data_IF_049224133783
#
_entry.id   IF_049224133783
#
_cell.length_a   1.000
_cell.length_b   1.000
_cell.length_c   1.000
_cell.angle_alpha   90.00
_cell.angle_beta   90.00
_cell.angle_gamma   90.00
#
_symmetry.space_group_name_H-M   'P 1'
#
loop_
_entity.id
_entity.type
_entity.pdbx_description
1 polymer ?
#
# COMPACT_ATOMS: atom_id res chain seq x y z
N UNK A 1 -45.46 -63.04 -21.07
CA UNK A 1 -44.20 -62.60 -21.28
C UNK A 1 -44.13 -60.99 -22.28
N UNK A 2 -43.91 -59.70 -21.49
CA UNK A 2 -44.05 -58.33 -22.32
C UNK A 2 -42.66 -58.37 -23.05
N UNK A 3 -42.70 -58.00 -24.44
CA UNK A 3 -41.03 -57.59 -24.87
C UNK A 3 -41.47 -55.95 -24.96
N UNK A 4 -40.46 -55.42 -24.12
CA UNK A 4 -39.94 -53.97 -24.55
C UNK A 4 -39.24 -53.54 -25.62
N UNK A 5 -39.61 -52.08 -26.07
CA UNK A 5 -39.54 -51.88 -27.53
C UNK A 5 -37.94 -51.75 -27.70
N UNK A 6 -36.55 -52.07 -26.98
CA UNK A 6 -35.21 -51.41 -27.20
C UNK A 6 -34.82 -52.85 -27.17
N UNK A 7 -34.98 -53.71 -27.28
CA UNK A 7 -34.22 -55.84 -26.94
C UNK A 7 -33.69 -55.77 -28.68
N UNK A 8 -34.13 -55.12 -29.64
CA UNK A 8 -33.26 -55.54 -31.32
C UNK A 8 -32.93 -54.15 -32.16
N UNK A 9 -31.39 -53.96 -31.62
CA UNK A 9 -30.81 -52.94 -32.68
C UNK A 9 -29.21 -52.68 -32.33
N UNK A 10 -28.31 -53.81 -33.43
CA UNK A 10 -26.83 -53.49 -33.06
C UNK A 10 -26.59 -52.31 -33.34
N UNK A 11 -26.64 -51.19 -32.68
CA UNK A 11 -26.24 -49.92 -32.59
C UNK A 11 -24.85 -49.85 -32.75
N UNK A 12 -24.12 -49.58 -33.86
CA UNK A 12 -22.89 -49.42 -33.59
C UNK A 12 -22.66 -47.78 -33.18
N UNK A 13 -22.23 -48.00 -31.95
CA UNK A 13 -21.77 -46.68 -31.53
C UNK A 13 -20.56 -45.69 -32.38
N UNK A 14 -20.92 -44.79 -32.74
CA UNK A 14 -20.01 -44.29 -33.53
C UNK A 14 -19.02 -43.33 -32.48
N UNK A 15 -17.94 -43.87 -32.46
CA UNK A 15 -16.74 -43.51 -31.33
C UNK A 15 -16.64 -41.75 -31.77
N UNK A 16 -17.08 -40.75 -31.15
CA UNK A 16 -17.32 -39.56 -30.84
C UNK A 16 -15.63 -38.92 -31.24
N UNK A 17 -14.89 -39.35 -32.35
CA UNK A 17 -14.03 -38.49 -32.42
C UNK A 17 -14.25 -37.33 -32.95
N UNK A 18 -14.29 -36.43 -31.71
CA UNK A 18 -14.17 -34.92 -31.74
C UNK A 18 -12.79 -34.48 -32.08
N UNK A 19 -12.56 -34.27 -33.42
CA UNK A 19 -11.53 -33.58 -34.08
C UNK A 19 -11.42 -32.32 -33.17
N UNK A 20 -10.41 -32.44 -32.81
CA UNK A 20 -9.90 -31.02 -32.11
C UNK A 20 -10.16 -29.60 -32.96
N UNK A 21 -11.24 -29.23 -32.95
CA UNK A 21 -11.42 -28.06 -33.88
C UNK A 21 -10.10 -26.85 -33.61
N UNK A 22 -9.93 -26.65 -34.74
CA UNK A 22 -8.77 -25.77 -35.00
C UNK A 22 -9.48 -24.08 -34.77
N UNK A 23 -8.64 -23.83 -33.14
CA UNK A 23 -8.93 -22.27 -33.06
C UNK A 23 -8.17 -21.25 -34.04
N UNK A 24 -9.55 -20.82 -34.94
CA UNK A 24 -9.49 -20.26 -36.20
C UNK A 24 -9.58 -18.38 -35.21
N UNK A 25 -8.18 -18.56 -34.95
CA UNK A 25 -7.61 -16.99 -34.92
C UNK A 25 -7.71 -16.29 -36.70
N UNK A 26 -8.68 -15.43 -36.34
CA UNK A 26 -8.89 -14.39 -37.34
C UNK A 26 -7.35 -13.69 -37.92
N UNK A 27 -7.28 -13.97 -38.66
CA UNK A 27 -5.88 -12.74 -39.94
C UNK A 27 -6.65 -11.43 -40.08
N UNK A 28 -6.98 -10.64 -38.70
CA UNK A 28 -6.69 -8.76 -39.47
C UNK A 28 -5.81 -8.44 -40.09
N UNK A 29 -6.05 -8.40 -41.24
CA UNK A 29 -4.59 -7.79 -42.20
C UNK A 29 -5.15 -6.33 -41.68
N UNK A 30 -3.69 -5.67 -41.54
CA UNK A 30 -3.95 -4.30 -41.08
C UNK A 30 -2.38 -3.65 -40.57
N UNK A 31 -1.88 -3.40 -41.77
CA UNK A 31 -0.25 -2.42 -41.70
C UNK A 31 0.93 -2.94 -41.44
N UNK A 32 2.04 -2.99 -42.13
CA UNK A 32 3.57 -3.33 -41.44
C UNK A 32 3.89 -1.97 -41.17
N UNK A 33 4.66 -1.95 -40.05
CA UNK A 33 5.79 -0.82 -39.66
C UNK A 33 5.40 -0.92 -37.88
N UNK A 34 6.16 -2.29 -37.43
CA UNK A 34 6.67 -2.06 -35.72
C UNK A 34 7.27 -2.80 -35.33
N UNK A 35 8.05 -1.99 -35.45
CA UNK A 35 9.84 -2.76 -34.83
C UNK A 35 9.81 -4.20 -33.74
N UNK A 36 10.32 -5.27 -34.26
CA UNK A 36 10.15 -6.57 -33.52
C UNK A 36 10.72 -6.06 -31.83
N UNK A 37 10.09 -5.75 -31.39
CA UNK A 37 10.30 -5.77 -29.97
C UNK A 37 9.70 -7.51 -28.92
N UNK A 38 10.51 -7.88 -28.08
CA UNK A 38 10.90 -8.95 -28.32
C UNK A 38 9.52 -10.14 -27.37
N UNK A 39 8.68 -10.54 -28.83
CA UNK A 39 7.57 -11.35 -28.11
C UNK A 39 7.78 -12.49 -27.06
N UNK A 40 8.28 -12.14 -25.60
CA UNK A 40 7.39 -12.40 -24.57
C UNK A 40 7.66 -11.60 -23.79
N UNK A 41 6.41 -11.01 -23.46
CA UNK A 41 6.14 -10.29 -22.20
C UNK A 41 6.64 -10.74 -20.75
N UNK A 42 7.58 -10.78 -20.38
CA UNK A 42 8.34 -11.56 -19.02
C UNK A 42 7.29 -10.83 -18.43
N UNK A 43 6.70 -11.02 -17.20
CA UNK A 43 5.86 -10.31 -16.47
C UNK A 43 6.55 -9.43 -16.01
N UNK A 44 6.02 -8.26 -15.73
CA UNK A 44 6.42 -7.27 -15.34
C UNK A 44 6.65 -7.29 -13.60
N UNK A 45 7.98 -6.84 -13.63
CA UNK A 45 9.12 -7.04 -12.31
C UNK A 45 7.97 -6.36 -11.33
N UNK A 46 7.83 -6.81 -10.21
CA UNK A 46 7.04 -6.10 -8.86
C UNK A 46 7.71 -4.84 -8.82
N UNK A 47 6.75 -3.76 -7.98
CA UNK A 47 7.34 -2.50 -7.84
C UNK A 47 8.42 -2.69 -6.98
N UNK A 48 8.58 -3.50 -5.86
CA UNK A 48 9.56 -3.95 -4.77
C UNK A 48 10.89 -4.25 -5.07
N UNK A 49 11.07 -4.92 -6.18
CA UNK A 49 12.20 -5.01 -7.23
C UNK A 49 12.27 -3.85 -7.84
N UNK A 50 11.92 -2.95 -8.24
CA UNK A 50 11.85 -2.24 -9.11
C UNK A 50 13.06 -0.99 -8.33
N UNK A 51 12.32 -0.75 -7.21
CA UNK A 51 12.97 0.00 -5.93
C UNK A 51 14.15 -0.50 -5.63
N UNK A 52 14.51 -1.63 -5.21
CA UNK A 52 15.97 -2.44 -5.34
C UNK A 52 16.98 -1.96 -6.16
N UNK A 53 16.35 -2.44 -7.21
CA UNK A 53 17.38 -2.36 -8.45
C UNK A 53 17.27 -0.57 -8.55
N UNK A 54 16.66 -0.25 -8.76
CA UNK A 54 16.47 1.51 -8.70
C UNK A 54 17.80 2.07 -7.41
N UNK A 55 17.64 1.57 -6.05
CA UNK A 55 18.96 1.71 -5.48
C UNK A 55 20.27 1.79 -5.48
N UNK A 56 19.95 0.17 -6.31
CA UNK A 56 21.60 -0.69 -6.15
C UNK A 56 22.06 0.12 -7.11
N UNK A 57 21.09 0.69 -8.46
CA UNK A 57 21.80 1.50 -9.79
C UNK A 57 22.39 2.46 -9.16
N UNK A 58 21.43 3.41 -8.42
CA UNK A 58 21.54 4.76 -7.41
C UNK A 58 22.93 4.70 -6.76
N UNK A 59 22.94 3.41 -5.81
CA UNK A 59 24.77 3.45 -5.16
C UNK A 59 26.01 3.33 -5.87
N UNK A 60 25.45 2.31 -7.09
CA UNK A 60 26.50 1.98 -8.36
C UNK A 60 26.91 3.74 -8.99
N UNK A 61 25.90 4.31 -9.55
CA UNK A 61 26.30 5.14 -10.04
C UNK A 61 26.52 6.70 -9.54
N UNK A 62 26.55 6.96 -8.19
CA UNK A 62 26.82 7.89 -7.48
C UNK A 62 28.19 8.47 -7.19
N UNK A 63 28.47 9.40 -7.67
CA UNK A 63 30.27 9.78 -6.96
C UNK A 63 30.32 9.81 -5.54
N UNK A 64 28.90 9.52 -4.66
CA UNK A 64 28.70 10.26 -3.07
C UNK A 64 29.42 11.38 -3.01
N UNK A 65 29.85 12.15 -3.73
CA UNK A 65 29.88 13.61 -3.29
C UNK A 65 28.81 14.44 -3.65
N UNK A 66 28.27 13.73 -4.92
CA UNK A 66 27.06 14.88 -4.96
C UNK A 66 26.10 15.47 -4.30
N UNK A 67 25.31 16.80 -4.36
CA UNK A 67 24.42 16.89 -3.59
C UNK A 67 22.91 16.33 -3.78
N UNK A 68 22.12 16.04 -2.47
CA UNK A 68 20.74 15.89 -3.40
C UNK A 68 20.06 17.06 -4.44
N UNK A 69 19.57 16.99 -5.75
CA UNK A 69 19.29 17.65 -6.71
C UNK A 69 17.95 18.72 -6.31
N UNK A 70 17.11 17.62 -5.26
CA UNK A 70 15.92 18.58 -4.75
C UNK A 70 16.27 18.77 -3.59
N UNK A 71 17.40 19.04 -3.01
CA UNK A 71 18.15 19.34 -1.35
C UNK A 71 17.47 18.23 -0.73
N UNK A 72 18.36 18.10 0.44
CA UNK A 72 18.55 17.13 1.83
C UNK A 72 16.85 17.53 2.81
N UNK A 73 16.14 16.55 3.65
CA UNK A 73 15.46 16.52 4.21
C UNK A 73 15.85 16.91 5.83
N UNK A 74 15.33 17.91 6.31
CA UNK A 74 15.78 18.24 8.04
C UNK A 74 14.87 17.57 8.91
N UNK A 75 14.06 16.52 8.88
CA UNK A 75 12.80 16.47 9.76
C UNK A 75 13.65 15.67 11.04
N UNK A 76 14.85 15.84 11.03
CA UNK A 76 15.86 14.61 12.15
C UNK A 76 14.44 13.09 12.46
N UNK A 77 14.14 12.78 11.25
CA UNK A 77 12.96 11.53 11.58
C UNK A 77 12.08 11.77 12.29
N UNK A 78 11.26 13.00 12.89
CA UNK A 78 10.51 13.36 13.34
C UNK A 78 9.23 13.10 12.53
N UNK A 79 8.88 13.06 11.29
CA UNK A 79 7.95 13.10 10.18
C UNK A 79 7.99 11.38 9.07
N UNK A 80 9.35 11.67 8.74
CA UNK A 80 9.64 10.70 7.63
C UNK A 80 10.44 9.83 8.87
N UNK A 81 9.99 8.07 8.14
CA UNK A 81 10.38 7.09 9.04
C UNK A 81 12.17 7.03 8.69
N UNK A 82 13.03 6.11 9.42
CA UNK A 82 14.54 6.66 9.51
C UNK A 82 14.52 5.78 8.45
N UNK A 83 16.24 6.41 8.15
CA UNK A 83 16.79 5.22 7.18
C UNK A 83 17.11 3.78 7.18
N UNK A 84 16.84 3.19 6.23
CA UNK A 84 17.36 1.84 6.61
C UNK A 84 18.73 1.28 7.17
N UNK A 85 19.47 2.27 6.37
CA UNK A 85 20.68 1.62 5.35
C UNK A 85 21.68 2.78 6.19
N UNK A 86 20.96 3.80 6.15
CA UNK A 86 22.09 5.26 7.22
C UNK A 86 21.26 6.09 7.85
N UNK A 87 21.48 5.43 8.79
CA UNK A 87 20.14 6.24 10.26
C UNK A 87 20.89 7.47 10.47
N UNK A 88 21.95 7.73 10.43
CA UNK A 88 22.68 8.82 10.88
C UNK A 88 24.08 8.75 10.36
N UNK A 89 24.32 10.58 9.82
CA UNK A 89 25.71 10.19 9.37
C UNK A 89 26.60 10.59 10.54
N UNK A 90 27.84 9.74 9.77
CA UNK A 90 29.04 9.73 10.58
C UNK A 90 29.96 10.61 11.40
N UNK A 91 29.73 11.39 10.39
CA UNK A 91 30.70 13.17 10.46
C UNK A 91 30.14 13.93 11.49
N UNK A 92 29.06 14.17 11.20
CA UNK A 92 28.25 15.31 11.86
C UNK A 92 27.19 14.94 12.86
N UNK A 93 26.48 13.41 12.81
CA UNK A 93 25.49 13.31 13.53
C UNK A 93 24.41 13.53 13.34
N UNK A 94 24.41 14.00 12.13
CA UNK A 94 22.81 14.25 11.46
C UNK A 94 22.25 12.93 11.68
N UNK A 95 20.49 13.17 12.12
CA UNK A 95 19.51 11.37 12.04
C UNK A 95 19.22 12.09 10.56
N UNK A 96 19.48 10.66 9.86
CA UNK A 96 18.59 10.18 8.45
C UNK A 96 17.25 10.00 8.28
N UNK A 97 16.53 10.26 7.60
CA UNK A 97 15.16 9.96 7.29
C UNK A 97 15.10 9.30 5.59
N UNK A 98 14.74 7.93 5.72
CA UNK A 98 13.88 7.69 4.29
C UNK A 98 13.94 9.09 2.97
N UNK A 99 14.07 9.54 3.29
CA UNK A 99 14.06 10.80 2.12
C UNK A 99 15.35 10.94 1.86
N UNK A 100 15.98 10.88 2.82
CA UNK A 100 17.41 11.16 2.59
C UNK A 100 18.26 9.79 1.93
N UNK A 101 18.69 9.51 0.80
CA UNK A 101 18.97 8.58 -0.35
C UNK A 101 20.43 8.49 0.43
N UNK A 102 21.07 7.17 0.63
CA UNK A 102 22.58 6.93 1.26
C UNK A 102 23.38 7.35 -0.40
N UNK A 103 23.11 7.09 -1.64
CA UNK A 103 23.69 7.45 -3.06
C UNK A 103 24.14 9.17 -2.42
N UNK A 104 23.96 10.09 -2.09
CA UNK A 104 24.50 11.27 -1.67
C UNK A 104 24.97 11.51 -0.60
N UNK A 105 25.37 13.15 -0.62
CA UNK A 105 26.12 13.79 0.22
C UNK A 105 25.28 13.99 1.13
N UNK A 106 25.46 13.76 2.86
CA UNK A 106 24.71 14.42 4.08
C UNK A 106 24.32 16.20 3.80
N UNK A 107 23.20 16.35 3.77
CA UNK A 107 23.06 17.39 3.62
C UNK A 107 23.25 18.99 4.27
N UNK A 108 23.93 18.92 5.58
CA UNK A 108 24.44 19.53 7.11
C UNK A 108 26.11 19.11 6.47
N UNK A 109 26.80 18.68 6.36
CA UNK A 109 28.30 19.08 6.23
C UNK A 109 29.17 18.18 5.01
N UNK A 110 27.78 18.01 3.72
CA UNK A 110 28.44 17.51 2.50
C UNK A 110 29.33 16.00 2.43
N UNK A 111 29.59 15.92 3.80
CA UNK A 111 30.60 14.62 3.44
C UNK A 111 29.68 13.46 2.92
N UNK A 112 30.67 12.37 2.59
CA UNK A 112 29.83 11.11 1.80
C UNK A 112 29.46 10.24 3.04
N UNK A 113 27.61 10.02 2.51
CA UNK A 113 27.61 9.20 3.98
C UNK A 113 27.85 7.69 4.00
N UNK A 114 28.65 7.38 3.28
CA UNK A 114 29.24 5.99 3.05
C UNK A 114 30.67 5.74 2.77
N UNK A 115 31.05 4.93 3.47
CA UNK A 115 32.60 4.52 2.82
C UNK A 115 32.56 3.96 1.67
N UNK A 116 33.14 4.10 0.69
CA UNK A 116 33.30 2.73 -0.72
C UNK A 116 33.43 1.56 0.14
N UNK A 117 34.04 1.01 1.07
CA UNK A 117 33.94 -0.49 1.60
C UNK A 117 32.55 -1.25 2.08
N UNK A 118 31.89 0.22 2.47
CA UNK A 118 30.71 -0.09 3.28
C UNK A 118 29.55 0.06 2.20
N UNK A 119 29.82 0.48 0.50
CA UNK A 119 28.32 0.82 -0.01
C UNK A 119 28.69 -0.30 -0.93
N UNK A 120 30.41 -0.73 -1.38
CA UNK A 120 30.11 -2.46 -1.70
C UNK A 120 29.37 -3.27 -1.40
N UNK A 121 29.75 -3.51 0.29
CA UNK A 121 29.20 -3.83 1.15
C UNK A 121 27.11 -4.14 0.91
N UNK A 122 27.06 -2.99 1.73
CA UNK A 122 25.39 -2.81 0.69
C UNK A 122 24.75 -3.31 -0.40
N UNK A 123 25.35 -2.54 -1.44
CA UNK A 123 24.81 -3.09 -2.78
C UNK A 123 24.98 -5.03 -2.74
N UNK A 124 26.03 -5.69 -2.17
CA UNK A 124 25.95 -7.04 -1.81
C UNK A 124 24.61 -7.24 -1.06
N UNK A 125 24.26 -6.77 0.10
CA UNK A 125 22.94 -7.05 0.61
C UNK A 125 21.69 -6.59 -0.12
N UNK A 126 21.87 -6.13 -0.88
CA UNK A 126 20.78 -5.54 -1.32
C UNK A 126 20.06 -6.43 -2.83
N UNK A 127 21.33 -6.92 -3.75
CA UNK A 127 21.09 -7.89 -4.29
C UNK A 127 20.95 -9.10 -4.17
N UNK A 128 21.26 -9.65 -2.78
CA UNK A 128 20.44 -10.76 -1.61
C UNK A 128 19.16 -10.54 -1.73
N UNK A 129 18.86 -9.54 -0.91
CA UNK A 129 17.65 -8.58 -0.56
C UNK A 129 16.50 -8.86 -2.21
N UNK A 130 17.32 -8.82 -3.11
CA UNK A 130 16.22 -8.84 -4.36
C UNK A 130 15.94 -10.42 -4.91
N UNK A 131 16.89 -11.01 -4.61
CA UNK A 131 16.89 -12.03 -5.24
C UNK A 131 15.96 -13.02 -4.24
N UNK A 132 15.82 -13.17 -2.81
CA UNK A 132 15.39 -13.38 -1.77
C UNK A 132 13.61 -12.53 -2.13
N UNK A 133 13.54 -11.36 -2.43
CA UNK A 133 12.08 -10.91 -2.95
C UNK A 133 11.70 -11.33 -4.00
N UNK A 134 12.43 -12.08 -5.05
CA UNK A 134 11.85 -12.66 -6.21
C UNK A 134 11.42 -13.99 -6.01
N UNK A 135 12.33 -14.70 -5.56
CA UNK A 135 12.16 -16.23 -4.54
C UNK A 135 10.76 -16.18 -4.02
N UNK A 136 10.54 -15.20 -2.95
CA UNK A 136 9.25 -15.24 -2.46
C UNK A 136 8.27 -14.52 -3.43
N UNK A 137 8.05 -13.90 -4.31
CA UNK A 137 7.23 -14.14 -5.53
C UNK A 137 6.78 -15.12 -6.79
N UNK A 138 8.20 -15.77 -6.90
CA UNK A 138 7.72 -16.90 -7.44
C UNK A 138 7.36 -18.03 -6.73
N UNK A 139 7.12 -18.23 -5.51
CA UNK A 139 6.44 -19.11 -4.72
C UNK A 139 5.06 -18.86 -4.32
N UNK A 140 4.80 -17.35 -4.04
CA UNK A 140 3.52 -16.67 -3.72
C UNK A 140 2.68 -17.26 -5.23
N UNK A 141 3.26 -16.85 -6.47
CA UNK A 141 2.77 -17.31 -7.62
C UNK A 141 2.69 -18.75 -7.81
N UNK A 142 3.40 -19.64 -8.11
CA UNK A 142 3.19 -20.85 -8.05
C UNK A 142 1.91 -21.46 -7.01
N UNK A 143 1.76 -20.78 -5.71
CA UNK A 143 0.60 -21.38 -4.62
C UNK A 143 -0.28 -20.93 -5.23
N UNK A 144 -0.73 -19.90 -5.90
CA UNK A 144 -1.65 -19.20 -6.01
C UNK A 144 -2.28 -19.96 -7.25
N UNK A 145 -1.50 -20.20 -8.37
CA UNK A 145 -1.77 -21.74 -9.25
C UNK A 145 -2.40 -22.37 -8.92
N UNK A 146 -1.53 -23.21 -7.90
CA UNK A 146 -1.91 -24.43 -7.23
C UNK A 146 -2.98 -24.55 -6.46
N UNK A 147 -3.90 -23.31 -6.06
CA UNK A 147 -4.86 -23.41 -4.89
C UNK A 147 -6.03 -22.45 -6.17
N UNK A 148 -5.66 -22.60 -7.16
CA UNK A 148 -6.94 -21.86 -8.25
C UNK A 148 -7.00 -23.41 -8.96
N UNK A 149 -5.70 -24.36 -9.10
CA UNK A 149 -5.92 -25.68 -9.61
C UNK A 149 -7.17 -26.60 -8.77
N UNK A 150 -6.68 -26.56 -7.91
CA UNK A 150 -7.43 -27.04 -6.45
C UNK A 150 -8.99 -26.43 -6.43
N UNK A 151 -9.18 -25.18 -6.38
CA UNK A 151 -10.30 -24.43 -6.08
C UNK A 151 -11.37 -24.76 -7.78
N UNK A 152 -10.51 -25.15 -9.00
CA UNK A 152 -11.49 -25.66 -10.03
C UNK A 152 -11.50 -27.21 -10.18
N UNK A 153 -10.79 -27.97 -9.69
CA UNK A 153 -11.13 -29.42 -9.68
C UNK A 153 -11.99 -29.81 -8.42
N UNK A 154 -11.85 -28.73 -7.37
CA UNK A 154 -12.88 -29.02 -6.12
C UNK A 154 -14.11 -28.92 -6.89
N UNK A 155 -15.41 -29.97 -7.05
CA UNK A 155 -16.24 -29.86 -7.00
C UNK A 155 -17.30 -29.16 -6.05
N UNK A 156 -18.27 -28.50 -6.43
CA UNK A 156 -18.77 -27.14 -5.19
C UNK A 156 -19.39 -28.76 -4.36
N UNK A 157 -18.81 -28.06 -3.20
CA UNK A 157 -19.07 -29.12 -1.91
C UNK A 157 -20.03 -28.43 -1.35
N UNK A 158 -21.43 -29.38 -1.56
CA UNK A 158 -22.73 -29.24 -1.42
C UNK A 158 -22.93 -29.11 -0.07
N UNK A 159 -21.88 -28.72 1.04
CA UNK A 159 -22.43 -28.42 2.63
C UNK A 159 -23.01 -27.31 3.16
N UNK A 160 -23.89 -26.89 1.94
CA UNK A 160 -24.83 -25.77 2.13
C UNK A 160 -26.29 -26.03 1.67
N UNK A 161 -26.95 -27.34 2.23
CA UNK A 161 -28.35 -27.46 2.35
C UNK A 161 -28.97 -29.00 3.20
N UNK A 162 -28.92 -28.41 4.48
CA UNK A 162 -29.61 -29.22 5.20
C UNK A 162 -29.98 -28.57 6.76
N UNK A 163 -30.96 -27.38 6.37
CA UNK A 163 -31.23 -27.41 7.89
C UNK A 163 -32.21 -28.29 8.20
N UNK A 164 -31.72 -29.27 9.14
CA UNK A 164 -32.45 -30.69 9.63
C UNK A 164 -31.86 -31.83 9.86
N UNK A 165 -30.78 -32.06 10.46
CA UNK A 165 -30.60 -32.98 11.40
C UNK A 165 -29.95 -32.64 12.61
N UNK A 166 -31.26 -33.28 13.10
CA UNK A 166 -30.43 -33.35 14.82
C UNK A 166 -29.50 -34.73 14.91
N UNK A 167 -28.47 -34.54 14.98
CA UNK A 167 -27.50 -35.60 15.85
C UNK A 167 -25.88 -35.38 16.48
N UNK A 168 -26.60 -35.40 17.87
CA UNK A 168 -25.76 -34.82 19.16
C UNK A 168 -24.12 -34.96 19.01
N UNK A 169 -23.53 -34.42 19.66
CA UNK A 169 -22.22 -34.77 20.19
C UNK A 169 -21.03 -34.41 19.91
N UNK A 170 -20.78 -33.19 20.75
CA UNK A 170 -19.40 -33.02 21.27
C UNK A 170 -17.86 -32.74 20.65
N UNK A 171 -17.06 -31.84 20.21
CA UNK A 171 -17.17 -30.56 21.16
C UNK A 171 -16.45 -29.53 20.41
N UNK A 172 -16.17 -28.01 21.11
CA UNK A 172 -15.39 -26.40 20.74
C UNK A 172 -14.16 -26.90 20.66
N UNK A 173 -13.36 -26.10 20.54
CA UNK A 173 -13.27 -24.79 20.80
C UNK A 173 -13.72 -23.52 19.91
N UNK A 174 -14.65 -22.92 20.33
CA UNK A 174 -15.00 -21.36 20.67
C UNK A 174 -13.81 -20.09 19.91
N UNK A 175 -13.98 -19.94 18.88
CA UNK A 175 -13.95 -18.51 18.29
C UNK A 175 -12.43 -17.46 18.31
N UNK A 176 -12.21 -16.78 17.24
CA UNK A 176 -12.22 -15.53 16.87
C UNK A 176 -12.92 -15.44 15.46
N UNK A 177 -13.45 -14.28 15.46
CA UNK A 177 -14.06 -13.28 14.28
C UNK A 177 -12.98 -12.63 13.87
N UNK A 178 -13.07 -13.05 12.26
CA UNK A 178 -12.86 -12.35 11.52
C UNK A 178 -13.73 -12.13 10.04
N UNK A 179 -14.36 -10.93 10.07
CA UNK A 179 -15.36 -10.44 8.76
C UNK A 179 -15.53 -11.39 7.55
N UNK A 180 -16.81 -11.62 7.69
CA UNK A 180 -17.64 -12.60 5.97
C UNK A 180 -17.57 -10.93 5.72
N UNK A 181 -16.50 -10.37 4.43
CA UNK A 181 -16.86 -9.91 3.40
C UNK A 181 -17.08 -11.24 2.58
N UNK A 182 -18.91 -10.49 1.79
CA UNK A 182 -19.65 -11.33 0.93
C UNK A 182 -18.66 -11.57 -0.07
N UNK A 183 -18.77 -12.95 -0.87
CA UNK A 183 -18.24 -13.12 -2.35
C UNK A 183 -18.28 -12.00 -3.11
N UNK A 184 -17.56 -11.69 -3.74
CA UNK A 184 -18.27 -11.25 -5.05
C UNK A 184 -18.63 -11.59 -6.16
N UNK A 185 -20.35 -11.05 -5.96
CA UNK A 185 -21.18 -11.33 -7.06
C UNK A 185 -20.54 -12.17 -8.51
N UNK A 186 -20.87 -13.09 -8.52
CA UNK A 186 -20.28 -13.76 -9.95
C UNK A 186 -21.50 -13.12 -10.40
N UNK A 187 -21.33 -12.16 -11.48
CA UNK A 187 -22.20 -11.96 -12.49
C UNK A 187 -22.71 -13.59 -13.08
N UNK A 188 -24.14 -13.41 -12.29
CA UNK A 188 -24.51 -14.16 -13.47
C UNK A 188 -25.29 -13.87 -15.19
N UNK A 189 -24.06 -14.91 -15.63
CA UNK A 189 -24.13 -14.54 -17.55
C UNK A 189 -25.66 -15.66 -17.51
N UNK A 190 -26.80 -15.30 -17.65
CA UNK A 190 -28.01 -16.34 -17.87
C UNK A 190 -27.54 -16.43 -19.44
N UNK A 191 -27.31 -17.82 -19.90
CA UNK A 191 -27.04 -18.13 -21.00
C UNK A 191 -29.04 -18.76 -21.58
N UNK A 192 -29.43 -17.79 -21.98
CA UNK A 192 -30.55 -18.25 -23.11
C UNK A 192 -30.60 -18.63 -24.43
N UNK A 193 -31.16 -20.21 -24.46
CA UNK A 193 -30.60 -21.20 -25.63
C UNK A 193 -32.48 -20.29 -26.20
N UNK A 194 -32.20 -19.89 -27.54
CA UNK A 194 -33.21 -19.70 -28.39
C UNK A 194 -32.90 -20.55 -29.84
N UNK A 195 -34.08 -21.59 -29.69
CA UNK A 195 -34.54 -22.45 -30.42
C UNK A 195 -35.57 -21.57 -31.39
N UNK A 196 -34.94 -20.70 -32.56
CA UNK A 196 -35.77 -20.03 -33.44
C UNK A 196 -36.19 -21.55 -34.62
N UNK A 197 -37.44 -21.44 -34.54
CA UNK A 197 -37.25 -22.63 -35.84
C UNK A 197 -38.88 -22.89 -36.29
N UNK A 198 -39.09 -22.56 -37.56
CA UNK A 198 -40.67 -22.81 -38.07
C UNK A 198 -40.04 -24.06 -38.99
N UNK A 199 -39.02 -24.07 -39.52
CA UNK A 199 -38.50 -24.95 -40.84
C UNK A 199 -36.96 -25.33 -40.77
N UNK A 200 -35.98 -24.78 -40.12
CA UNK A 200 -34.99 -25.58 -39.75
C UNK A 200 -34.12 -25.29 -38.17
N UNK A 201 -33.69 -25.93 -37.69
CA UNK A 201 -33.76 -26.17 -35.97
C UNK A 201 -32.11 -25.78 -36.05
N UNK A 202 -32.09 -24.43 -36.03
CA UNK A 202 -31.13 -23.80 -35.29
C UNK A 202 -31.06 -23.19 -34.19
N UNK A 203 -29.98 -23.68 -32.97
CA UNK A 203 -30.26 -23.91 -32.10
C UNK A 203 -29.16 -22.35 -31.56
N UNK A 204 -29.53 -21.23 -31.05
CA UNK A 204 -28.94 -19.91 -31.35
C UNK A 204 -28.69 -19.85 -29.66
N UNK A 205 -27.02 -19.60 -29.15
CA UNK A 205 -26.76 -19.89 -27.86
C UNK A 205 -26.34 -18.20 -27.73
N UNK A 206 -27.24 -17.37 -27.24
CA UNK A 206 -27.32 -15.94 -27.25
C UNK A 206 -26.88 -15.93 -25.49
N UNK A 207 -25.88 -15.46 -24.92
CA UNK A 207 -25.38 -15.00 -23.80
C UNK A 207 -25.14 -14.05 -23.89
N UNK A 208 -26.55 -13.64 -23.15
CA UNK A 208 -26.58 -11.79 -22.64
C UNK A 208 -25.80 -11.75 -21.18
N UNK A 209 -24.34 -11.28 -21.48
CA UNK A 209 -23.61 -10.93 -20.85
C UNK A 209 -24.28 -9.17 -20.43
N UNK A 210 -24.82 -8.54 -19.32
CA UNK A 210 -25.06 -7.56 -18.98
C UNK A 210 -23.59 -6.58 -18.62
N UNK A 211 -22.65 -6.16 -19.20
CA UNK A 211 -21.79 -5.13 -19.12
C UNK A 211 -22.22 -4.49 -18.45
N UNK A 212 -21.42 -4.53 -17.19
CA UNK A 212 -21.73 -3.29 -16.39
C UNK A 212 -21.76 -1.72 -17.29
N UNK A 213 -22.38 -0.84 -16.96
CA UNK A 213 -22.09 0.48 -17.46
C UNK A 213 -21.51 1.20 -16.75
N UNK A 214 -20.53 1.19 -17.30
CA UNK A 214 -19.25 2.08 -16.98
C UNK A 214 -19.55 3.24 -16.04
N UNK A 215 -19.27 3.94 -14.69
CA UNK A 215 -19.91 4.57 -14.11
C UNK A 215 -18.95 5.79 -15.04
N UNK A 216 -19.58 6.98 -14.81
CA UNK A 216 -18.96 8.29 -15.41
C UNK A 216 -17.92 8.62 -14.63
N UNK A 217 -16.51 8.14 -15.79
CA UNK A 217 -15.05 8.36 -15.19
C UNK A 217 -15.20 10.27 -14.98
N UNK A 218 -15.29 10.55 -13.64
CA UNK A 218 -14.43 11.64 -13.48
C UNK A 218 -13.08 11.56 -14.31
N UNK A 219 -12.56 13.17 -15.01
CA UNK A 219 -11.48 12.94 -15.78
C UNK A 219 -10.15 13.39 -14.72
N UNK A 220 -9.66 12.16 -13.74
CA UNK A 220 -8.71 12.14 -12.85
C UNK A 220 -8.50 10.92 -12.75
N UNK A 221 -6.83 10.69 -12.64
CA UNK A 221 -6.14 9.62 -12.78
C UNK A 221 -5.76 8.41 -13.89
N UNK A 222 -4.98 8.88 -14.81
CA UNK A 222 -4.41 7.68 -15.60
C UNK A 222 -3.37 6.64 -14.86
N UNK A 223 -3.06 5.62 -15.04
CA UNK A 223 -2.38 4.49 -14.94
C UNK A 223 -0.88 4.85 -14.27
N UNK A 224 -0.89 5.73 -13.94
CA UNK A 224 0.86 6.10 -13.03
C UNK A 224 0.43 6.21 -11.96
N UNK A 225 0.51 5.25 -11.27
CA UNK A 225 1.26 5.95 -9.84
C UNK A 225 2.22 6.65 -9.63
N UNK A 226 2.18 7.97 -10.20
CA UNK A 226 2.73 8.97 -9.29
C UNK A 226 2.96 8.61 -7.86
N UNK A 227 3.87 7.73 -7.45
CA UNK A 227 4.11 7.86 -6.71
C UNK A 227 4.09 9.30 -5.58
N UNK A 228 3.21 9.85 -4.58
CA UNK A 228 2.93 10.73 -3.53
C UNK A 228 4.91 11.25 -3.41
N UNK A 229 5.73 12.09 -3.78
CA UNK A 229 6.81 12.42 -3.11
C UNK A 229 6.44 13.15 -1.69
N UNK A 230 7.43 12.35 -0.87
CA UNK A 230 6.51 12.69 0.63
C UNK A 230 7.22 14.08 0.44
N UNK A 231 6.57 15.09 1.42
CA UNK A 231 6.58 16.68 1.63
C UNK A 231 8.01 16.45 2.25
N UNK A 232 8.70 17.33 1.57
CA UNK A 232 9.87 17.29 1.96
C UNK A 232 10.31 18.88 3.04
N UNK A 233 10.65 18.86 4.30
CA UNK A 233 10.64 19.73 5.40
C UNK A 233 11.88 20.23 4.77
N UNK A 234 12.02 21.56 4.30
CA UNK A 234 13.08 22.38 3.65
C UNK A 234 14.10 22.96 5.41
N UNK A 235 14.87 23.43 4.96
CA UNK A 235 16.01 23.70 5.94
C UNK A 235 15.66 24.48 7.08
N UNK A 236 15.50 24.15 8.34
CA UNK A 236 15.20 25.51 9.15
C UNK A 236 16.11 27.07 8.89
N UNK A 237 15.47 28.19 8.71
CA UNK A 237 15.71 28.90 8.25
C UNK A 237 17.13 29.48 9.32
N UNK A 238 18.34 29.99 8.70
CA UNK A 238 19.15 30.62 9.81
C UNK A 238 18.80 31.93 10.11
N UNK A 239 17.88 31.88 11.27
CA UNK A 239 18.09 33.02 11.88
C UNK A 239 18.74 32.45 13.07
N UNK A 240 19.67 33.54 13.07
CA UNK A 240 21.19 33.08 14.15
C UNK A 240 20.36 34.12 15.07
N UNK A 241 19.49 33.02 16.49
CA UNK A 241 19.16 33.09 17.51
C UNK A 241 19.61 34.67 17.87
N UNK A 242 18.82 35.59 17.97
CA UNK A 242 19.27 36.73 18.46
C UNK A 242 19.95 36.45 20.25
N UNK A 243 21.27 36.20 19.95
CA UNK A 243 22.08 36.02 21.64
C UNK A 243 22.43 38.04 21.72
N UNK A 244 22.79 38.09 23.36
CA UNK A 244 23.37 39.11 23.17
C UNK A 244 25.04 39.38 22.72
N UNK A 245 25.28 40.16 22.17
CA UNK A 245 26.52 39.70 21.40
C UNK A 245 27.73 40.48 22.65
N UNK A 246 26.95 40.55 23.97
CA UNK A 246 28.11 41.34 25.13
C UNK A 246 28.60 40.16 25.47
N UNK A 247 29.88 40.30 26.46
CA UNK A 247 30.99 39.60 27.35
C UNK A 247 29.36 38.99 28.73
N UNK A 248 29.63 37.84 28.77
CA UNK A 248 29.16 36.85 29.94
C UNK A 248 29.23 37.36 31.30
N UNK A 249 28.80 38.15 32.17
CA UNK A 249 29.05 38.44 33.27
C UNK A 249 28.89 36.89 34.06
N UNK A 250 30.11 36.97 35.26
CA UNK A 250 30.42 35.56 35.97
C UNK A 250 29.18 35.12 36.72
N UNK A 251 28.72 36.65 37.43
CA UNK A 251 27.34 36.73 38.37
C UNK A 251 26.08 36.44 37.61
N UNK A 252 25.75 36.46 36.38
CA UNK A 252 24.44 36.63 35.75
C UNK A 252 24.57 35.71 34.47
N UNK A 253 25.03 34.54 34.47
CA UNK A 253 24.89 33.65 33.25
C UNK A 253 23.98 33.72 32.38
N UNK A 254 22.75 33.82 32.36
CA UNK A 254 21.95 34.00 31.89
C UNK A 254 21.29 35.46 31.51
N UNK A 255 22.23 36.17 31.43
CA UNK A 255 21.80 37.64 31.08
C UNK A 255 21.63 37.93 29.46
N UNK A 256 22.60 36.91 28.54
CA UNK A 256 22.51 37.02 27.09
C UNK A 256 20.99 36.15 26.77
N UNK A 257 20.07 35.96 27.44
CA UNK A 257 18.84 35.16 27.14
C UNK A 257 18.08 36.23 26.93
N UNK A 258 18.26 37.19 25.85
CA UNK A 258 17.49 38.40 24.97
C UNK A 258 16.33 37.49 24.34
N UNK A 259 15.03 37.17 24.58
CA UNK A 259 13.95 37.09 24.19
C UNK A 259 13.08 36.62 24.93
N UNK A 260 12.62 36.62 26.11
CA UNK A 260 11.11 36.53 26.75
C UNK A 260 11.65 35.18 27.74
N UNK A 261 12.01 35.79 28.94
CA UNK A 261 12.06 34.12 29.93
C UNK A 261 12.01 33.15 29.45
N UNK A 262 12.54 32.19 29.44
CA UNK A 262 12.37 30.75 29.23
C UNK A 262 11.64 30.54 30.07
N UNK A 263 10.35 29.94 29.58
CA UNK A 263 9.42 29.47 30.69
C UNK A 263 10.08 27.93 31.01
N UNK A 264 9.92 27.87 32.34
CA UNK A 264 10.66 26.43 32.67
C UNK A 264 9.63 25.94 32.32
N UNK A 265 9.83 24.66 31.94
CA UNK A 265 8.79 23.85 31.37
C UNK A 265 9.74 22.64 32.62
N UNK A 266 8.31 22.44 33.80
CA UNK A 266 8.45 21.57 34.48
C UNK A 266 8.88 20.25 34.14
N UNK A 267 9.90 19.03 34.24
CA UNK A 267 9.91 17.88 33.93
C UNK A 267 8.77 17.17 33.82
N UNK A 268 8.36 16.68 32.52
CA UNK A 268 7.43 15.66 32.61
C UNK A 268 7.41 14.37 33.99
N UNK A 269 6.25 14.31 34.57
CA UNK A 269 6.11 13.24 35.36
C UNK A 269 6.27 12.22 34.85
N UNK A 270 7.38 11.44 35.62
CA UNK A 270 7.47 10.12 35.18
C UNK A 270 5.94 9.49 34.74
N UNK A 271 5.85 8.40 33.67
CA UNK A 271 4.83 7.86 33.71
C UNK A 271 4.41 7.41 34.90
N UNK A 272 3.31 7.58 35.63
CA UNK A 272 2.77 6.99 37.01
C UNK A 272 2.32 5.27 36.51
N UNK A 273 3.39 4.35 36.50
CA UNK A 273 2.30 3.17 36.41
C UNK A 273 1.54 2.73 36.96
N UNK A 274 0.44 3.50 37.64
CA UNK A 274 -0.61 3.42 38.52
C UNK A 274 -1.72 3.52 37.57
N UNK A 275 -2.28 2.69 36.69
CA UNK A 275 -3.62 2.41 36.21
C UNK A 275 -3.88 1.73 34.96
N UNK A 276 -2.86 0.38 35.27
CA UNK A 276 -3.52 -0.59 34.05
C UNK A 276 -4.21 -1.52 34.79
N UNK A 277 -5.44 -1.07 35.24
CA UNK A 277 -5.99 -1.92 36.35
C UNK A 277 -7.88 -1.36 36.25
N UNK A 278 -8.50 -1.67 35.56
CA UNK A 278 -10.03 -1.62 35.46
C UNK A 278 -10.16 -0.76 34.41
N UNK A 279 -10.73 -1.21 33.41
CA UNK A 279 -12.04 -0.52 32.47
C UNK A 279 -12.34 -1.46 31.63
N UNK A 280 -12.90 -2.68 31.38
CA UNK A 280 -13.98 -3.54 30.82
C UNK A 280 -15.04 -3.06 30.89
N UNK A 281 -15.87 -2.34 30.18
CA UNK A 281 -17.00 -2.40 29.93
C UNK A 281 -18.00 -1.59 28.95
N UNK A 282 -18.53 -1.68 27.94
CA UNK A 282 -19.04 -0.88 26.78
C UNK A 282 -19.81 0.23 27.41
N UNK A 283 -19.95 1.00 26.35
CA UNK A 283 -20.69 1.99 26.32
C UNK A 283 -21.16 2.49 24.89
N UNK A 284 -22.68 1.81 24.60
CA UNK A 284 -23.57 2.19 23.19
C UNK A 284 -23.32 3.76 23.10
N UNK A 285 -23.77 4.44 21.99
CA UNK A 285 -24.59 5.37 21.50
C UNK A 285 -25.48 6.50 22.69
N UNK A 286 -24.72 7.69 22.11
CA UNK A 286 -25.25 8.95 22.07
C UNK A 286 -25.31 9.84 21.33
N UNK A 287 -25.95 9.79 19.90
CA UNK A 287 -26.20 11.29 19.41
C UNK A 287 -26.94 12.36 20.26
N UNK A 288 -26.26 13.54 20.47
CA UNK A 288 -27.42 14.67 20.60
C UNK A 288 -26.17 15.86 19.98
N UNK A 289 -26.28 16.76 18.99
CA UNK A 289 -27.01 17.64 18.26
C UNK A 289 -27.99 18.35 19.80
N UNK A 290 -26.93 19.48 19.58
CA UNK A 290 -27.07 20.47 20.78
C UNK A 290 -26.38 21.85 20.55
N UNK A 291 -26.40 22.90 19.26
CA UNK A 291 -25.62 23.99 19.15
C UNK A 291 -26.50 25.08 19.80
N UNK A 292 -26.45 26.31 19.84
CA UNK A 292 -25.03 27.40 20.79
C UNK A 292 -26.18 28.05 21.68
N UNK A 293 -25.01 28.56 22.55
CA UNK A 293 -25.33 29.97 23.60
C UNK A 293 -24.61 30.73 23.63
N UNK A 294 -24.44 32.34 22.91
CA UNK A 294 -23.50 33.15 23.28
C UNK A 294 -23.45 33.54 24.44
N UNK A 295 -22.60 33.82 24.93
CA UNK A 295 -22.59 35.45 26.24
C UNK A 295 -20.77 35.99 26.43
N UNK A 296 -21.28 37.20 25.76
CA UNK A 296 -19.87 38.59 25.44
C UNK A 296 -19.94 38.61 27.02
N UNK A 297 -18.39 38.73 27.18
CA UNK A 297 -18.38 39.60 28.22
C UNK A 297 -16.95 40.48 27.85
N UNK A 298 -17.07 41.65 26.93
CA UNK A 298 -16.18 42.65 27.21
C UNK A 298 -15.95 43.00 28.88
N UNK A 299 -14.58 43.25 28.72
CA UNK A 299 -13.98 44.04 29.68
C UNK A 299 -13.25 44.84 29.74
N UNK A 300 -13.25 46.33 28.86
CA UNK A 300 -12.79 47.51 28.78
C UNK A 300 -12.09 47.58 30.44
N UNK A 301 -10.79 48.05 30.42
CA UNK A 301 -10.40 49.35 31.53
C UNK A 301 -9.90 50.49 30.85
N UNK A 302 -9.96 51.61 31.76
CA UNK A 302 -9.56 52.48 30.91
C UNK A 302 -8.56 53.04 31.68
N UNK A 303 -7.47 53.51 31.84
CA UNK A 303 -6.68 54.80 32.70
C UNK A 303 -5.23 55.01 32.49
N UNK A 304 -4.64 55.67 31.72
CA UNK A 304 -3.72 56.88 31.88
C UNK A 304 -3.36 56.49 33.42
N UNK A 305 -2.22 57.39 33.29
CA UNK A 305 -1.46 58.68 32.57
C UNK A 305 -0.16 58.64 32.69
N UNK A 306 0.78 59.74 31.47
CA UNK A 306 1.96 59.71 31.57
C UNK A 306 2.72 60.97 32.10
N UNK A 307 3.71 60.49 32.94
CA UNK A 307 5.19 61.36 33.65
C UNK A 307 6.13 61.45 32.82
N UNK A 308 6.38 62.61 32.69
CA UNK A 308 7.41 63.20 32.32
C UNK A 308 8.67 63.01 33.45
N UNK A 309 10.17 63.13 33.34
CA UNK A 309 10.89 64.09 33.85
C UNK A 309 12.31 63.63 32.74
#
# INVERSE_FOLDING_TARGET
MRKTAWAKGSSSVPSDRLLPRPSASQPGAGRPGGKQNDRNPRPPKSIEVQKLEEQIEGLRTSALVDPYPKGGCYCRAKVHDLSKITPICMSCGLVLCTVNLPQYSCPYCFEPLLSPLQRDAIVVQLEDDVIATIARETEAREKAIEDARRAIGAFPTLHHSLPGASGSGSATPTVSSARNTPPPSSQQTHKVLSLTGKKNQRVTLSSYTQKPKPAPTEPGTGLGATQEEPERIPEPPVVEPFHASRALDPNRPFENLVGGGGDYVPPRPPPTVASAEHAGAGSKHRRNRGKPKARETENTVPGAAPSAS
#
